data_IF_845822305107
#
_entry.id   IF_845822305107
#
_cell.length_a   1.000
_cell.length_b   1.000
_cell.length_c   1.000
_cell.angle_alpha   90.00
_cell.angle_beta   90.00
_cell.angle_gamma   90.00
#
_symmetry.space_group_name_H-M   'P 1'
#
loop_
_entity.id
_entity.type
_entity.pdbx_description
1 polymer ?
#
# COMPACT_ATOMS: atom_id res chain seq x y z
N UNK A 1 -4.42 -2.57 -16.76
CA UNK A 1 -3.05 -2.51 -16.13
C UNK A 1 -1.82 -2.46 -16.68
N UNK A 2 -0.86 -1.73 -16.46
CA UNK A 2 0.72 -2.07 -17.43
C UNK A 2 1.58 -1.40 -16.31
N UNK A 3 3.08 -1.47 -17.06
CA UNK A 3 3.69 -0.80 -16.20
C UNK A 3 3.76 0.93 -15.25
N UNK A 4 2.90 1.56 -16.25
CA UNK A 4 2.69 2.97 -15.79
C UNK A 4 1.89 2.95 -15.01
N UNK A 5 0.86 2.24 -14.54
CA UNK A 5 0.39 1.85 -13.28
C UNK A 5 1.12 1.43 -12.39
N UNK A 6 2.32 0.52 -12.40
CA UNK A 6 3.05 0.30 -10.93
C UNK A 6 4.02 1.60 -10.93
N UNK A 7 4.43 2.28 -11.36
CA UNK A 7 5.20 3.41 -11.67
C UNK A 7 4.36 4.33 -10.78
N UNK A 8 3.11 4.95 -10.98
CA UNK A 8 2.10 5.65 -10.43
C UNK A 8 1.50 5.78 -9.39
N UNK A 9 1.30 4.31 -9.05
CA UNK A 9 0.71 3.93 -7.68
C UNK A 9 2.17 4.18 -6.74
N UNK A 10 3.12 3.67 -7.04
CA UNK A 10 4.49 3.85 -5.78
C UNK A 10 4.02 5.59 -5.80
N UNK A 11 4.74 6.29 -6.87
CA UNK A 11 4.40 7.51 -6.52
C UNK A 11 3.40 8.23 -5.75
N UNK A 12 2.00 7.50 -6.05
CA UNK A 12 1.03 8.38 -5.22
C UNK A 12 1.12 8.06 -3.61
N UNK A 13 1.55 6.20 -3.32
CA UNK A 13 1.81 6.32 -1.77
C UNK A 13 2.79 7.01 -1.48
N UNK A 14 4.23 6.99 -2.32
CA UNK A 14 5.14 8.03 -1.57
C UNK A 14 4.91 8.94 -1.25
N UNK A 15 4.03 9.70 -2.16
CA UNK A 15 4.15 11.47 -1.96
C UNK A 15 2.52 11.51 -0.67
N UNK A 16 1.69 10.13 -0.15
CA UNK A 16 0.92 9.95 0.93
C UNK A 16 1.66 10.17 2.29
N UNK A 17 2.81 9.00 1.91
CA UNK A 17 3.87 8.88 2.80
C UNK A 17 4.81 10.23 3.46
N UNK A 18 4.85 11.52 2.47
CA UNK A 18 5.76 12.44 2.67
C UNK A 18 6.88 12.14 2.63
N UNK A 19 7.83 10.70 1.58
CA UNK A 19 8.83 10.91 1.71
C UNK A 19 9.53 11.35 0.23
N UNK A 20 10.74 11.94 0.32
CA UNK A 20 11.63 11.63 -1.24
C UNK A 20 11.76 10.39 -1.69
N UNK A 21 12.02 10.64 -3.18
CA UNK A 21 12.78 9.29 -3.39
C UNK A 21 13.99 8.83 -3.10
N UNK A 22 14.68 10.06 -2.93
CA UNK A 22 16.27 9.64 -2.31
C UNK A 22 15.52 8.79 -1.24
N UNK A 23 14.93 9.50 0.11
CA UNK A 23 14.44 8.87 1.26
C UNK A 23 14.17 7.49 0.97
N UNK A 24 12.84 7.51 0.31
CA UNK A 24 12.50 5.86 0.12
C UNK A 24 13.42 5.18 0.06
N UNK A 25 14.40 5.27 -1.30
CA UNK A 25 15.53 4.61 -2.04
C UNK A 25 16.25 3.83 -0.34
N UNK A 26 16.50 5.22 0.25
CA UNK A 26 17.31 4.37 1.28
C UNK A 26 17.06 3.65 2.41
N UNK A 27 15.73 4.14 2.87
CA UNK A 27 14.89 2.57 3.89
C UNK A 27 14.53 1.44 3.26
N UNK A 28 14.49 1.61 1.46
CA UNK A 28 14.61 0.04 1.35
C UNK A 28 15.77 -0.32 1.58
N UNK A 29 16.73 -0.01 1.87
CA UNK A 29 18.31 -0.61 1.88
C UNK A 29 18.99 -0.69 0.24
N UNK A 30 18.18 0.19 -0.44
CA UNK A 30 18.86 0.37 -1.82
C UNK A 30 19.98 1.73 -2.04
N UNK A 31 20.16 1.58 -3.17
CA UNK A 31 21.17 2.75 -3.83
C UNK A 31 19.96 3.79 -3.96
N UNK A 32 20.75 5.19 -3.61
CA UNK A 32 20.01 6.44 -3.84
C UNK A 32 18.95 6.60 -4.89
N UNK A 33 19.17 6.40 -6.08
CA UNK A 33 18.90 6.31 -7.25
C UNK A 33 17.33 5.15 -7.38
N UNK A 34 17.20 4.57 -6.80
CA UNK A 34 16.75 3.01 -7.06
C UNK A 34 14.82 3.57 -7.57
N UNK A 35 14.62 4.17 -6.52
CA UNK A 35 13.12 4.63 -6.67
C UNK A 35 13.24 5.48 -8.12
N UNK A 36 13.80 6.32 -8.10
CA UNK A 36 13.94 7.58 -9.27
C UNK A 36 14.25 6.67 -10.72
N UNK A 37 14.75 5.76 -10.49
CA UNK A 37 14.66 4.67 -11.60
C UNK A 37 13.46 4.21 -12.41
N UNK A 38 12.65 3.69 -10.92
CA UNK A 38 11.23 3.19 -11.07
C UNK A 38 10.72 4.31 -11.88
N UNK A 39 10.29 5.34 -10.99
CA UNK A 39 9.18 6.56 -11.33
C UNK A 39 9.85 7.31 -12.97
N UNK A 40 11.02 6.71 -13.40
CA UNK A 40 11.29 7.58 -14.77
C UNK A 40 10.98 6.45 -15.54
N UNK A 41 10.55 5.38 -15.29
CA UNK A 41 10.28 4.16 -16.65
C UNK A 41 12.11 3.10 -16.78
N UNK A 42 12.90 3.68 -16.32
CA UNK A 42 13.83 2.88 -16.31
C UNK A 42 14.06 1.29 -16.01
N UNK A 43 13.39 1.15 -15.02
CA UNK A 43 13.01 0.17 -14.34
C UNK A 43 11.54 -0.48 -13.39
N UNK A 44 11.90 -1.86 -12.96
CA UNK A 44 10.44 -2.21 -12.47
C UNK A 44 11.06 -3.11 -11.44
N UNK A 45 10.24 -3.31 -9.87
CA UNK A 45 11.17 -3.51 -9.03
C UNK A 45 10.93 -5.06 -9.33
N UNK A 46 11.59 -5.85 -8.97
CA UNK A 46 11.56 -7.20 -8.78
C UNK A 46 10.31 -7.87 -7.76
N UNK A 47 9.72 -9.01 -7.99
CA UNK A 47 8.81 -9.50 -6.75
C UNK A 47 9.29 -9.46 -5.78
N UNK A 48 10.46 -10.10 -5.37
CA UNK A 48 10.64 -9.12 -3.83
C UNK A 48 10.70 -7.99 -3.06
N UNK A 49 11.03 -7.13 -4.26
CA UNK A 49 11.26 -5.61 -4.24
C UNK A 49 9.93 -5.17 -3.75
N UNK A 50 8.98 -5.82 -4.94
CA UNK A 50 7.64 -5.06 -5.09
C UNK A 50 7.19 -5.21 -3.27
N UNK A 51 6.92 -6.82 -3.14
CA UNK A 51 6.51 -7.19 -1.78
C UNK A 51 7.09 -6.32 -0.52
N UNK A 52 8.30 -5.72 -0.98
CA UNK A 52 9.30 -5.17 0.32
C UNK A 52 8.73 -3.55 0.49
N UNK A 53 8.73 -3.16 -0.75
CA UNK A 53 7.74 -1.70 -0.99
C UNK A 53 6.10 -2.18 -0.46
N UNK A 54 5.74 -3.19 -0.57
CA UNK A 54 4.25 -3.06 -0.01
C UNK A 54 4.53 -3.08 1.60
N UNK A 55 5.35 -3.30 1.75
CA UNK A 55 5.50 -3.66 3.53
C UNK A 55 6.13 -2.00 4.14
N UNK A 56 7.00 -1.75 3.11
CA UNK A 56 7.51 -0.22 3.43
C UNK A 56 6.10 0.38 3.66
N UNK A 57 5.21 0.83 2.85
CA UNK A 57 3.88 1.18 2.75
C UNK A 57 2.78 0.83 3.51
N UNK A 58 3.41 -0.36 4.37
CA UNK A 58 2.07 -1.20 5.60
C UNK A 58 0.82 -1.84 4.70
N UNK A 59 0.78 -2.17 3.77
CA UNK A 59 -0.13 -2.14 2.43
C UNK A 59 -0.23 -3.86 2.27
N UNK A 60 -0.94 -4.57 2.00
CA UNK A 60 -0.78 -6.08 1.27
C UNK A 60 -0.85 -5.14 -0.15
N UNK A 61 0.09 -7.00 -1.04
CA UNK A 61 -0.05 -6.51 -2.40
C UNK A 61 -1.77 -6.10 -3.64
N UNK A 62 -2.56 -6.89 -2.59
CA UNK A 62 -4.16 -6.61 -3.05
C UNK A 62 -4.34 -4.88 -2.96
N UNK A 63 -4.15 -4.62 -1.77
CA UNK A 63 -4.16 -2.99 -1.81
C UNK A 63 -3.45 -2.09 -2.48
N UNK A 64 -2.30 -2.62 -3.13
CA UNK A 64 -1.50 -1.65 -3.47
C UNK A 64 -2.32 -1.75 -5.28
N UNK A 65 -3.01 -3.02 -5.43
CA UNK A 65 -3.46 -2.96 -7.09
C UNK A 65 -4.80 -2.08 -6.83
N UNK A 66 -5.51 -1.84 -5.58
CA UNK A 66 -6.62 -1.39 -5.52
C UNK A 66 -6.39 0.12 -5.13
N UNK A 67 -6.32 0.83 -6.36
CA UNK A 67 -6.45 2.29 -6.61
C UNK A 67 -7.44 3.51 -5.91
N UNK A 68 -8.50 2.90 -5.88
CA UNK A 68 -9.79 3.32 -5.05
C UNK A 68 -9.95 3.40 -3.70
N UNK A 69 -8.82 2.37 -3.24
CA UNK A 69 -8.72 2.64 -1.58
C UNK A 69 -8.08 4.18 -1.15
N UNK A 70 -8.59 4.99 -0.21
CA UNK A 70 -8.48 6.46 0.05
C UNK A 70 -7.04 5.88 1.14
N UNK A 71 -7.28 5.37 2.28
CA UNK A 71 -6.38 5.14 3.28
C UNK A 71 -6.25 3.69 3.45
N UNK A 72 -5.07 3.43 2.54
CA UNK A 72 -4.68 1.50 2.75
C UNK A 72 -4.17 1.33 4.13
N UNK A 73 -3.31 1.89 4.84
CA UNK A 73 -2.98 1.85 5.78
C UNK A 73 -3.71 1.41 7.32
N UNK A 74 -4.97 2.25 7.11
CA UNK A 74 -6.00 2.38 7.66
C UNK A 74 -7.15 0.97 7.57
N UNK A 75 -7.32 1.00 6.79
CA UNK A 75 -8.17 0.01 5.91
C UNK A 75 -7.23 -1.42 6.65
N UNK A 76 -5.84 -2.05 6.21
CA UNK A 76 -4.75 -2.42 6.47
C UNK A 76 -5.29 -3.26 8.18
N UNK A 77 -5.16 -2.09 8.89
CA UNK A 77 -5.15 -2.03 10.60
C UNK A 77 -6.87 -2.19 10.58
N UNK A 78 -7.73 -2.18 10.00
CA UNK A 78 -9.03 -2.49 10.68
C UNK A 78 -8.93 -4.18 10.29
N UNK A 79 -8.76 -4.54 8.81
CA UNK A 79 -8.69 -6.28 8.88
C UNK A 79 -8.31 -6.59 9.53
N UNK A 80 -6.68 -6.37 9.83
CA UNK A 80 -6.13 -6.90 10.38
C UNK A 80 -6.52 -7.67 11.64
N UNK A 81 -7.23 -6.21 12.36
CA UNK A 81 -8.10 -6.57 13.82
C UNK A 81 -9.50 -6.95 13.63
N UNK A 82 -9.88 -7.01 12.02
CA UNK A 82 -11.15 -7.96 12.45
C UNK A 82 -11.08 -9.47 12.29
N UNK A 83 -9.58 -9.76 11.76
CA UNK A 83 -9.18 -11.38 11.60
C UNK A 83 -8.99 -12.51 13.34
N UNK A 84 -9.01 -10.95 13.83
CA UNK A 84 -8.48 -11.92 15.23
C UNK A 84 -10.03 -11.51 16.36
N UNK A 85 -11.30 -11.10 15.62
CA UNK A 85 -12.65 -11.18 16.05
C UNK A 85 -13.22 -12.64 15.73
N UNK A 86 -14.09 -12.97 16.78
CA UNK A 86 -15.37 -14.09 16.67
C UNK A 86 -16.32 -13.53 15.65
N UNK A 87 -17.24 -14.70 14.77
CA UNK A 87 -18.17 -14.61 14.49
C UNK A 87 -19.41 -13.45 14.91
N UNK A 88 -19.76 -13.80 16.16
CA UNK A 88 -20.64 -12.66 16.41
C UNK A 88 -20.16 -11.07 16.91
N UNK A 89 -18.48 -10.91 16.91
CA UNK A 89 -18.57 -9.60 17.05
C UNK A 89 -18.26 -8.87 15.24
N UNK A 90 -18.29 -9.93 14.70
CA UNK A 90 -17.77 -9.79 13.11
C UNK A 90 -19.17 -9.10 12.31
N UNK A 91 -20.18 -9.97 13.12
CA UNK A 91 -21.73 -9.42 12.68
C UNK A 91 -21.96 -7.93 12.91
N UNK A 92 -21.74 -8.20 14.54
CA UNK A 92 -22.17 -6.50 15.25
C UNK A 92 -21.36 -5.89 14.27
N UNK A 93 -20.00 -6.02 14.18
CA UNK A 93 -19.15 -4.75 12.99
C UNK A 93 -19.90 -4.40 12.06
N UNK A 94 -19.95 -5.35 10.91
CA UNK A 94 -21.05 -5.50 10.20
C UNK A 94 -22.31 -4.69 9.83
N UNK A 95 -22.96 -4.63 11.05
CA UNK A 95 -24.08 -4.12 11.53
C UNK A 95 -23.47 -2.36 11.88
N UNK A 96 -22.74 -2.09 12.34
CA UNK A 96 -21.71 -0.97 12.63
C UNK A 96 -21.88 -0.20 11.13
N UNK A 97 -21.07 -1.27 10.26
CA UNK A 97 -19.83 -0.64 8.82
C UNK A 97 -21.55 -0.16 7.97
N UNK A 98 -22.30 -0.83 8.15
CA UNK A 98 -23.93 -0.73 7.20
C UNK A 98 -24.89 0.89 8.06
N UNK A 99 -24.51 0.88 9.21
CA UNK A 99 -24.99 1.91 10.08
C UNK A 99 -24.43 3.63 8.99
N UNK A 100 -23.49 3.35 9.18
CA UNK A 100 -21.97 3.99 8.81
C UNK A 100 -22.54 5.19 7.64
N UNK A 101 -23.06 4.06 6.15
CA UNK A 101 -23.04 4.10 5.01
C UNK A 101 -24.31 4.39 4.87
N UNK A 102 -25.38 4.35 5.43
CA UNK A 102 -26.87 5.19 5.48
C UNK A 102 -26.68 7.10 5.76
#
# INVERSE_FOLDING_TARGET
MDEAFIRNRITELRLKKGVSEYQMSLELGQNRSYIQAISSGRALPSMKQFLNICEYFEITPLQFFDSEEINPQLVKKALDGMRTLKDEDLIMLIGFINRLQS
#
